data_IF_671563037207
#
_entry.id   IF_671563037207
#
_cell.length_a   1.000
_cell.length_b   1.000
_cell.length_c   1.000
_cell.angle_alpha   90.00
_cell.angle_beta   90.00
_cell.angle_gamma   90.00
#
_symmetry.space_group_name_H-M   'P 1'
#
loop_
_entity.id
_entity.type
_entity.pdbx_description
1 polymer ?
#
# COMPACT_ATOMS: atom_id res chain seq x y z
N UNK A 1 66.16 38.27 14.30
CA UNK A 1 64.82 37.92 14.71
C UNK A 1 65.31 37.72 16.27
N UNK A 2 65.01 37.84 17.49
CA UNK A 2 65.73 37.60 18.78
C UNK A 2 65.22 35.93 18.96
N UNK A 3 65.69 35.62 20.26
CA UNK A 3 64.78 34.12 20.80
C UNK A 3 63.28 34.09 20.69
N UNK A 4 63.12 35.34 21.44
CA UNK A 4 61.69 35.67 22.03
C UNK A 4 60.72 35.53 21.14
N UNK A 5 61.04 36.81 20.18
CA UNK A 5 60.17 36.63 18.77
C UNK A 5 59.84 35.33 17.90
N UNK A 6 60.72 34.31 17.66
CA UNK A 6 60.43 33.15 16.77
C UNK A 6 59.47 32.28 17.50
N UNK A 7 59.85 32.51 19.59
CA UNK A 7 59.04 31.40 19.77
C UNK A 7 57.42 32.24 20.02
N UNK A 8 57.31 33.50 19.77
CA UNK A 8 55.97 34.01 19.92
C UNK A 8 54.92 33.64 18.23
N UNK A 9 56.13 34.05 17.37
CA UNK A 9 55.34 33.06 16.23
C UNK A 9 54.99 31.59 15.88
N UNK A 10 55.69 30.92 16.76
CA UNK A 10 55.49 29.61 16.68
C UNK A 10 54.07 29.35 17.53
N UNK A 11 54.03 29.74 18.78
CA UNK A 11 52.52 30.22 19.37
C UNK A 11 51.73 30.67 18.56
N UNK A 12 52.03 31.69 17.92
CA UNK A 12 50.76 31.99 16.83
C UNK A 12 50.02 31.24 16.19
N UNK A 13 51.28 30.93 15.43
CA UNK A 13 51.37 29.64 13.94
C UNK A 13 50.50 28.50 15.03
N UNK A 14 50.61 27.79 15.80
CA UNK A 14 50.22 26.94 16.49
C UNK A 14 48.60 27.28 16.81
N UNK A 15 48.88 28.89 17.36
CA UNK A 15 46.96 29.07 17.81
C UNK A 15 46.09 28.82 16.92
N UNK A 16 46.66 29.03 15.08
CA UNK A 16 45.91 29.32 14.16
C UNK A 16 45.40 27.81 13.54
N UNK A 17 46.63 26.78 13.81
CA UNK A 17 46.17 26.03 12.92
C UNK A 17 45.25 24.77 14.16
N UNK A 18 45.32 25.08 14.85
CA UNK A 18 44.07 24.63 16.10
C UNK A 18 42.74 25.22 15.74
N UNK A 19 42.24 26.49 16.10
CA UNK A 19 41.38 27.17 15.62
C UNK A 19 40.87 26.98 14.34
N UNK A 20 41.53 26.81 13.40
CA UNK A 20 41.42 26.59 12.09
C UNK A 20 40.95 25.02 11.92
N UNK A 21 41.26 23.90 12.38
CA UNK A 21 40.92 22.91 12.37
C UNK A 21 39.65 22.39 13.55
N UNK A 22 39.69 23.28 14.22
CA UNK A 22 38.48 23.25 15.12
C UNK A 22 36.77 23.60 14.44
N UNK A 23 36.87 25.02 13.68
CA UNK A 23 36.49 25.50 12.27
C UNK A 23 36.00 24.74 11.45
N UNK A 24 36.64 24.44 10.97
CA UNK A 24 36.98 23.22 9.67
C UNK A 24 35.68 22.14 10.03
N UNK A 25 36.35 21.15 10.86
CA UNK A 25 35.45 20.07 11.53
C UNK A 25 33.83 20.88 12.23
N UNK A 26 33.36 21.81 12.37
CA UNK A 26 32.50 22.21 13.17
C UNK A 26 31.36 22.11 11.70
N UNK A 27 32.35 22.80 10.52
CA UNK A 27 31.51 23.11 9.18
C UNK A 27 31.48 22.02 8.91
N UNK A 28 32.11 21.02 8.81
CA UNK A 28 31.55 19.46 7.97
C UNK A 28 31.26 18.96 8.88
N UNK A 29 30.92 19.23 9.91
CA UNK A 29 29.56 18.79 10.86
C UNK A 29 28.33 19.47 10.60
N UNK A 30 27.93 20.81 10.22
CA UNK A 30 26.93 21.19 9.59
C UNK A 30 26.98 20.64 8.74
N UNK A 31 27.50 20.56 7.20
CA UNK A 31 27.23 20.26 5.92
C UNK A 31 26.36 18.64 6.90
N UNK A 32 27.33 17.82 7.22
CA UNK A 32 26.54 16.09 6.87
C UNK A 32 24.90 16.55 7.71
N UNK A 33 25.28 17.31 8.76
CA UNK A 33 23.69 17.95 9.49
C UNK A 33 22.49 17.75 8.79
N UNK A 34 23.38 18.83 7.97
CA UNK A 34 22.46 19.01 6.43
C UNK A 34 21.60 18.34 5.75
N UNK A 35 22.63 17.41 5.09
CA UNK A 35 22.47 16.37 4.12
C UNK A 35 21.81 14.92 5.34
N UNK A 36 21.95 14.72 6.23
CA UNK A 36 21.18 13.92 6.68
C UNK A 36 19.34 14.00 7.02
N UNK A 37 19.47 15.42 7.28
CA UNK A 37 17.72 16.16 8.21
C UNK A 37 17.39 16.18 6.39
N UNK A 38 17.94 16.31 5.24
CA UNK A 38 17.10 16.35 3.92
C UNK A 38 17.10 14.58 4.35
N UNK A 39 17.57 13.87 3.62
CA UNK A 39 17.83 12.36 3.78
C UNK A 39 16.47 11.53 5.02
N UNK A 40 16.27 12.46 6.48
CA UNK A 40 15.46 11.97 6.90
C UNK A 40 13.87 12.58 6.55
N UNK A 41 13.91 13.73 6.28
CA UNK A 41 13.04 14.50 5.54
C UNK A 41 12.08 13.50 4.06
N UNK A 42 12.86 13.51 3.32
CA UNK A 42 12.77 12.23 2.37
C UNK A 42 12.11 11.05 2.91
N UNK A 43 12.83 10.54 3.81
CA UNK A 43 12.10 9.18 3.87
C UNK A 43 10.61 9.49 4.71
N UNK A 44 10.92 10.29 5.49
CA UNK A 44 9.34 10.70 6.43
C UNK A 44 7.75 11.00 5.29
N UNK A 45 8.26 11.77 4.24
CA UNK A 45 7.54 11.64 2.58
C UNK A 45 7.47 10.69 2.42
N UNK A 46 8.22 9.51 2.05
CA UNK A 46 8.14 8.39 1.42
C UNK A 46 7.14 7.49 2.40
N UNK A 47 7.54 7.48 3.61
CA UNK A 47 6.56 7.12 4.72
C UNK A 47 5.30 7.66 4.61
N UNK A 48 5.36 8.50 4.66
CA UNK A 48 3.42 9.23 4.07
C UNK A 48 3.02 8.73 3.39
N UNK A 49 3.62 8.68 2.43
CA UNK A 49 2.96 8.24 0.86
C UNK A 49 2.64 6.63 0.76
N UNK A 50 3.50 5.81 1.89
CA UNK A 50 2.81 4.60 2.21
C UNK A 50 1.93 4.32 2.68
N UNK A 51 2.02 5.47 3.96
CA UNK A 51 0.73 4.91 5.01
C UNK A 51 -0.38 5.34 4.20
N UNK A 52 -0.50 6.30 3.27
CA UNK A 52 -1.97 6.80 2.39
C UNK A 52 -2.43 5.41 1.51
N UNK A 53 -1.27 5.00 1.27
CA UNK A 53 -1.50 4.19 -0.04
C UNK A 53 -2.12 2.73 0.47
N UNK A 54 -1.41 2.55 2.29
CA UNK A 54 -1.90 1.50 2.44
C UNK A 54 -3.64 1.41 2.86
N UNK A 55 -3.90 2.86 3.98
CA UNK A 55 -5.22 3.24 4.30
C UNK A 55 -5.72 2.89 2.97
N UNK A 56 -5.41 3.80 1.88
CA UNK A 56 -6.70 3.99 0.91
C UNK A 56 -6.74 2.02 0.06
N UNK A 57 -5.75 1.62 -0.11
CA UNK A 57 -5.90 -0.11 -0.17
C UNK A 57 -6.66 -0.76 0.47
N UNK A 58 -6.76 -0.34 2.04
CA UNK A 58 -7.48 -1.23 3.19
C UNK A 58 -9.13 -0.97 2.92
N UNK A 59 -9.27 0.41 2.72
CA UNK A 59 -10.30 1.33 2.86
C UNK A 59 -11.81 0.45 1.60
N UNK A 60 -10.61 0.61 0.39
CA UNK A 60 -11.37 0.33 -1.09
C UNK A 60 -11.42 -1.45 -0.75
N UNK A 61 -10.71 -2.30 -0.45
CA UNK A 61 -10.40 -3.84 -0.35
C UNK A 61 -12.14 -4.08 0.46
N UNK A 62 -11.71 -3.49 1.90
CA UNK A 62 -12.90 -3.52 2.88
C UNK A 62 -14.43 -3.32 2.35
N UNK A 63 -14.25 -2.05 1.68
CA UNK A 63 -16.08 -1.50 0.97
C UNK A 63 -16.31 -2.43 -0.15
N UNK A 64 -15.38 -3.16 -0.73
CA UNK A 64 -15.68 -4.08 -1.94
C UNK A 64 -15.89 -5.54 -1.02
N UNK A 65 -15.30 -6.21 -0.22
CA UNK A 65 -15.69 -7.65 0.56
C UNK A 65 -16.74 -7.04 1.58
N UNK A 66 -17.55 -6.26 1.78
CA UNK A 66 -18.75 -5.85 2.88
C UNK A 66 -19.93 -5.98 1.71
N UNK A 67 -19.70 -5.10 0.32
CA UNK A 67 -20.47 -5.24 -0.34
C UNK A 67 -20.96 -6.57 -1.14
N UNK A 68 -19.59 -7.07 -1.81
CA UNK A 68 -20.03 -8.80 -1.75
C UNK A 68 -20.27 -9.73 -0.76
N UNK A 69 -20.32 -9.36 0.08
CA UNK A 69 -21.06 -10.43 0.92
C UNK A 69 -22.38 -9.65 1.75
N UNK A 70 -22.97 -8.97 1.60
CA UNK A 70 -24.03 -8.21 1.18
C UNK A 70 -24.96 -9.12 0.34
N UNK A 71 -24.48 -8.84 -0.92
CA UNK A 71 -24.73 -9.66 -2.24
C UNK A 71 -24.56 -10.87 -2.20
N UNK A 72 -24.10 -11.41 -1.51
CA UNK A 72 -24.35 -12.92 -1.31
C UNK A 72 -25.40 -13.19 -0.17
N UNK A 73 -25.52 -12.23 0.85
CA UNK A 73 -26.59 -12.99 1.46
C UNK A 73 -27.90 -12.54 1.14
N UNK A 74 -27.63 -11.18 -0.02
CA UNK A 74 -29.11 -10.94 -0.38
C UNK A 74 -29.91 -11.71 -1.07
N UNK A 75 -28.60 -12.45 -2.03
CA UNK A 75 -28.95 -13.65 -3.09
C UNK A 75 -29.14 -14.74 -2.13
N UNK A 76 -28.35 -15.29 -1.00
CA UNK A 76 -28.89 -16.44 -0.54
C UNK A 76 -30.27 -16.29 0.54
N UNK A 77 -30.98 -14.98 0.99
CA UNK A 77 -32.05 -14.67 1.56
C UNK A 77 -33.24 -15.11 0.10
N UNK A 78 -33.10 -14.41 -0.78
CA UNK A 78 -33.60 -14.42 -2.38
C UNK A 78 -34.27 -16.25 -2.13
N UNK A 79 -33.45 -16.94 -2.40
CA UNK A 79 -33.51 -18.76 -2.82
C UNK A 79 -34.32 -19.36 -1.64
N UNK A 80 -33.72 -18.73 -0.48
CA UNK A 80 -34.51 -19.28 0.59
C UNK A 80 -35.74 -18.77 0.86
N UNK A 81 -36.23 -17.54 0.36
CA UNK A 81 -37.62 -17.03 0.69
C UNK A 81 -38.28 -16.60 -0.60
N UNK A 82 -38.43 -17.24 -1.79
CA UNK A 82 -38.69 -17.62 -2.88
C UNK A 82 -39.70 -16.26 -3.20
N UNK A 83 -41.13 -16.53 -1.78
CA UNK A 83 -42.34 -15.89 -2.02
C UNK A 83 -42.49 -14.76 -0.51
N UNK A 84 -41.35 -14.28 0.02
CA UNK A 84 -41.73 -13.31 0.53
C UNK A 84 -39.98 -12.47 0.78
N UNK A 85 -39.16 -12.48 -0.16
CA UNK A 85 -37.60 -12.10 -0.13
C UNK A 85 -37.36 -10.60 -0.16
N UNK A 86 -38.36 -9.76 0.36
CA UNK A 86 -38.70 -8.37 0.41
C UNK A 86 -37.97 -7.83 -0.14
N UNK A 87 -36.69 -8.33 -1.11
CA UNK A 87 -36.10 -7.75 -2.03
C UNK A 87 -36.67 -7.86 -3.44
N UNK A 88 -36.84 -6.42 -3.60
CA UNK A 88 -37.53 -6.64 -5.41
C UNK A 88 -36.28 -6.85 -5.94
N UNK A 89 -36.74 -7.20 -7.40
CA UNK A 89 -35.66 -7.74 -9.15
C UNK A 89 -34.93 -6.21 -8.84
N UNK A 90 -35.47 -4.76 -8.54
CA UNK A 90 -34.25 -3.36 -9.57
C UNK A 90 -33.33 -3.61 -8.21
N UNK A 91 -33.89 -3.97 -6.39
CA UNK A 91 -33.07 -3.45 -5.54
C UNK A 91 -31.58 -4.39 -5.67
N UNK A 92 -31.91 -6.03 -6.36
CA UNK A 92 -30.82 -6.81 -6.14
C UNK A 92 -30.18 -6.45 -7.33
N UNK A 93 -30.65 -5.53 -8.63
CA UNK A 93 -29.70 -5.45 -9.63
C UNK A 93 -28.71 -3.99 -9.47
N UNK A 94 -29.00 -3.56 -7.86
CA UNK A 94 -28.70 -2.15 -7.13
C UNK A 94 -27.60 -2.83 -6.70
N UNK A 95 -27.77 -3.64 -5.67
CA UNK A 95 -26.62 -4.34 -5.13
C UNK A 95 -25.90 -4.77 -5.57
N UNK A 96 -25.86 -5.98 -6.70
CA UNK A 96 -25.31 -6.07 -7.97
C UNK A 96 -24.33 -5.01 -8.66
N UNK A 97 -24.06 -4.01 -8.72
CA UNK A 97 -24.24 -2.76 -9.69
C UNK A 97 -23.40 -2.02 -8.84
N UNK A 98 -23.46 -1.78 -7.33
CA UNK A 98 -22.74 -1.34 -6.23
C UNK A 98 -21.55 -2.18 -5.47
N UNK A 99 -21.77 -3.93 -6.40
CA UNK A 99 -20.78 -4.95 -5.73
C UNK A 99 -19.59 -4.62 -6.66
N UNK A 100 -19.85 -4.67 -7.95
CA UNK A 100 -19.31 -4.67 -9.01
C UNK A 100 -18.46 -3.30 -9.09
N UNK A 101 -19.01 -2.37 -8.89
CA UNK A 101 -18.41 -0.96 -8.66
C UNK A 101 -17.47 -0.95 -7.45
N UNK A 102 -17.57 -1.67 -6.87
CA UNK A 102 -16.29 -1.58 -5.77
C UNK A 102 -15.69 -2.12 -5.68
N UNK A 103 -15.74 -3.35 -6.25
CA UNK A 103 -14.75 -4.22 -7.16
C UNK A 103 -13.67 -3.78 -8.18
N UNK A 104 -14.43 -3.28 -8.45
CA UNK A 104 -13.71 -2.46 -9.94
C UNK A 104 -12.95 -0.92 -9.65
N UNK A 105 -12.94 -0.44 -8.35
CA UNK A 105 -12.62 0.46 -7.47
C UNK A 105 -11.58 -0.03 -7.01
N UNK A 106 -11.54 -0.93 -6.08
CA UNK A 106 -10.05 -1.74 -5.58
C UNK A 106 -9.29 -2.19 -6.55
N UNK A 107 -9.47 -2.81 -8.03
CA UNK A 107 -8.67 -3.39 -8.62
C UNK A 107 -8.00 -2.36 -9.58
N UNK A 108 -8.83 -1.30 -10.09
CA UNK A 108 -8.23 -0.30 -10.69
C UNK A 108 -7.25 0.42 -10.13
N UNK A 109 -7.26 0.63 -8.21
CA UNK A 109 -6.23 1.07 -7.71
C UNK A 109 -5.05 0.19 -7.27
N UNK A 110 -5.27 -1.46 -7.03
CA UNK A 110 -4.36 -2.12 -7.11
C UNK A 110 -3.52 -1.86 -8.92
N UNK A 111 -4.24 -1.63 -9.72
CA UNK A 111 -3.29 -1.61 -11.22
C UNK A 111 -2.06 -0.56 -11.31
N UNK A 112 -3.15 0.43 -10.68
CA UNK A 112 -2.17 1.75 -10.42
C UNK A 112 -0.93 1.53 -9.56
N UNK A 113 -1.04 0.65 -8.88
CA UNK A 113 0.36 0.13 -7.51
C UNK A 113 1.19 -0.77 -8.11
N UNK A 114 0.68 -1.55 -10.01
CA UNK A 114 1.68 -2.04 -10.58
C UNK A 114 1.02 -3.63 -9.85
N UNK A 115 0.12 -3.88 -9.21
CA UNK A 115 -0.46 -5.33 -9.08
C UNK A 115 -1.42 -5.74 -9.94
N UNK A 116 -0.83 -5.63 -11.11
CA UNK A 116 -1.62 -6.00 -12.55
C UNK A 116 -1.65 -7.75 -12.42
N UNK A 117 -2.29 -8.32 -13.26
CA UNK A 117 -2.57 -9.61 -13.92
C UNK A 117 -2.64 -11.07 -12.57
N UNK A 118 -3.07 -10.59 -11.82
CA UNK A 118 -3.30 -11.56 -10.41
C UNK A 118 -2.16 -11.44 -9.48
N UNK A 119 -1.09 -10.83 -9.77
CA UNK A 119 0.08 -10.78 -9.14
C UNK A 119 -0.31 -10.75 -7.91
N UNK A 120 -1.51 -10.11 -7.21
CA UNK A 120 -1.93 -9.82 -5.26
C UNK A 120 -1.95 -11.47 -5.38
N UNK A 121 -2.74 -11.69 -6.07
CA UNK A 121 -3.13 -13.45 -5.60
C UNK A 121 -2.18 -14.34 -5.79
N UNK A 122 -1.14 -14.07 -6.97
CA UNK A 122 -0.06 -14.84 -6.74
C UNK A 122 0.80 -14.53 -5.10
N UNK A 123 1.01 -13.77 -5.33
CA UNK A 123 1.87 -12.94 -3.56
C UNK A 123 1.24 -13.67 -2.37
N UNK A 124 -0.54 -13.96 -2.32
CA UNK A 124 -1.09 -14.24 -1.40
C UNK A 124 -0.92 -15.95 -1.70
N UNK A 125 -1.48 -16.80 -2.71
CA UNK A 125 -1.20 -17.91 -3.12
C UNK A 125 0.11 -18.53 -2.43
N UNK A 126 1.40 -17.79 -2.65
CA UNK A 126 2.84 -17.83 -2.26
C UNK A 126 3.01 -18.26 -0.84
N UNK A 127 2.42 -17.30 0.03
CA UNK A 127 2.19 -16.93 1.55
C UNK A 127 1.40 -17.65 1.67
N UNK A 128 0.42 -18.30 1.31
CA UNK A 128 -1.13 -19.21 1.78
C UNK A 128 -1.28 -20.07 0.75
N UNK A 129 -0.70 -21.20 1.11
CA UNK A 129 -1.41 -22.43 -0.04
C UNK A 129 -2.68 -23.04 0.34
N UNK A 130 -3.55 -22.79 1.25
CA UNK A 130 -4.88 -23.00 1.32
C UNK A 130 -5.50 -21.91 0.71
N UNK A 131 -5.20 -20.62 0.74
CA UNK A 131 -5.91 -19.59 -0.08
C UNK A 131 -5.94 -20.46 -2.24
N UNK A 132 -4.88 -20.69 -2.87
CA UNK A 132 -4.87 -21.49 -3.81
C UNK A 132 -6.21 -22.53 -3.55
N UNK A 133 -6.11 -23.86 -2.89
CA UNK A 133 -6.98 -24.56 -2.97
C UNK A 133 -8.53 -24.07 -2.67
N UNK A 134 -8.86 -22.67 -2.10
CA UNK A 134 -9.90 -21.86 -2.30
C UNK A 134 -10.33 -21.66 -3.17
N UNK A 135 -9.26 -21.29 -4.11
CA UNK A 135 -9.75 -20.24 -5.02
C UNK A 135 -9.78 -21.06 -6.34
N UNK A 136 -9.13 -22.23 -6.56
CA UNK A 136 -9.46 -23.13 -7.92
C UNK A 136 -11.30 -23.82 -7.55
N UNK A 137 -11.34 -24.28 -6.20
CA UNK A 137 -12.52 -24.54 -5.57
C UNK A 137 -14.03 -23.57 -6.37
N UNK A 138 -13.40 -22.65 -5.94
CA UNK A 138 -14.43 -21.43 -6.36
C UNK A 138 -14.34 -21.40 -7.97
N UNK A 139 -13.25 -21.18 -8.67
CA UNK A 139 -13.49 -21.50 -10.46
C UNK A 139 -13.79 -22.59 -10.64
N UNK A 140 -13.86 -23.61 -10.24
CA UNK A 140 -14.43 -24.64 -10.56
C UNK A 140 -16.14 -24.74 -10.43
N UNK A 141 -16.30 -24.27 -9.41
CA UNK A 141 -17.86 -24.03 -9.10
C UNK A 141 -18.52 -23.01 -10.60
N UNK A 142 -17.62 -21.88 -10.59
CA UNK A 142 -18.29 -20.82 -11.44
C UNK A 142 -18.29 -21.70 -13.21
N UNK A 143 -17.10 -22.51 -13.09
CA UNK A 143 -17.46 -23.17 -14.64
C UNK A 143 -18.51 -23.91 -14.43
N UNK A 144 -19.01 -24.67 -13.33
CA UNK A 144 -20.27 -25.74 -13.55
C UNK A 144 -21.78 -24.60 -13.36
N UNK A 145 -21.73 -23.57 -13.05
CA UNK A 145 -22.74 -23.05 -13.11
C UNK A 145 -22.89 -22.94 -14.46
N UNK A 146 -21.62 -21.84 -15.44
CA UNK A 146 -22.15 -21.58 -16.39
C UNK A 146 -22.59 -22.37 -17.41
N UNK A 147 -21.68 -23.68 -17.46
CA UNK A 147 -22.17 -24.87 -18.24
C UNK A 147 -24.19 -25.05 -18.19
N UNK A 148 -24.50 -25.29 -16.86
CA UNK A 148 -25.48 -25.30 -16.52
C UNK A 148 -26.51 -24.30 -16.93
N UNK A 149 -25.97 -23.19 -16.77
CA UNK A 149 -27.05 -21.84 -17.40
C UNK A 149 -26.83 -22.38 -19.28
N UNK A 150 -26.13 -22.73 -19.74
CA UNK A 150 -25.71 -23.16 -21.47
C UNK A 150 -26.89 -24.08 -21.71
N UNK A 151 -26.72 -25.20 -20.34
CA UNK A 151 -27.93 -25.80 -21.12
C UNK A 151 -29.07 -25.83 -20.80
N UNK A 152 -29.57 -24.48 -20.08
CA UNK A 152 -31.21 -23.82 -19.86
C UNK A 152 -31.64 -22.91 -21.32
N UNK A 153 -30.81 -22.97 -21.86
CA UNK A 153 -31.09 -21.75 -23.19
C UNK A 153 -31.29 -22.56 -24.34
#
# INVERSE_FOLDING_TARGET
MSKKEKIMLGVIIAGFIGFGGVTFKAVQYRKKLIETKKVVAEKEKIIKEKDETILKSVKLGYEALVRYEYMDSARTYSIRHPYNSGISHPDFQVILNKASEAYLNYNNFLETLGYKDGKLTALINKEKNDFEQIADKKNALLELMTKEDEKKK
#
